data_IF_516362297820
#
_entry.id   IF_516362297820
#
_cell.length_a   1.000
_cell.length_b   1.000
_cell.length_c   1.000
_cell.angle_alpha   90.00
_cell.angle_beta   90.00
_cell.angle_gamma   90.00
#
_symmetry.space_group_name_H-M   'P 1'
#
loop_
_entity.id
_entity.type
_entity.pdbx_description
1 polymer ?
#
# COMPACT_ATOMS: atom_id res chain seq x y z
N UNK A 1 10.26 -17.97 -2.20
CA UNK A 1 9.33 -18.74 -2.50
C UNK A 1 8.15 -17.01 -2.16
N UNK A 2 7.64 -16.69 -3.11
CA UNK A 2 6.96 -15.42 -2.88
C UNK A 2 5.89 -15.56 -2.05
N UNK A 3 5.60 -16.20 -0.52
CA UNK A 3 5.15 -16.62 0.13
C UNK A 3 4.62 -15.44 1.16
N UNK A 4 4.24 -15.98 2.44
CA UNK A 4 3.41 -14.41 2.56
C UNK A 4 5.13 -14.40 4.26
N UNK A 5 5.77 -15.13 4.65
CA UNK A 5 6.92 -14.82 5.09
C UNK A 5 8.03 -13.87 4.64
N UNK A 6 8.34 -14.62 3.74
CA UNK A 6 9.14 -13.53 2.81
C UNK A 6 8.89 -12.14 2.28
N UNK A 7 7.18 -12.06 2.27
CA UNK A 7 6.90 -10.69 2.06
C UNK A 7 6.92 -9.81 3.28
N UNK A 8 6.46 -10.23 4.23
CA UNK A 8 6.94 -9.97 5.70
C UNK A 8 8.01 -9.48 6.12
N UNK A 9 9.17 -10.38 5.60
CA UNK A 9 10.41 -9.91 6.20
C UNK A 9 10.96 -8.89 4.98
N UNK A 10 10.51 -8.40 4.03
CA UNK A 10 11.13 -7.80 3.11
C UNK A 10 10.25 -6.49 3.60
N UNK A 11 9.31 -6.26 3.77
CA UNK A 11 8.55 -5.25 4.52
C UNK A 11 9.47 -4.91 5.44
N UNK A 12 9.91 -5.68 6.46
CA UNK A 12 10.38 -5.44 7.56
C UNK A 12 11.90 -4.74 7.26
N UNK A 13 12.60 -5.12 6.44
CA UNK A 13 13.80 -4.87 5.60
C UNK A 13 13.72 -3.26 5.45
N UNK A 14 12.39 -3.44 4.23
CA UNK A 14 12.29 -1.60 3.87
C UNK A 14 11.82 -1.02 5.04
N UNK A 15 11.45 -1.43 5.71
CA UNK A 15 10.54 -0.31 7.24
C UNK A 15 12.36 0.05 7.85
N UNK A 16 13.80 -0.55 7.76
CA UNK A 16 14.51 -0.56 8.70
C UNK A 16 15.83 0.41 7.65
N UNK A 17 15.52 -0.24 6.29
CA UNK A 17 16.24 0.43 4.95
C UNK A 17 16.80 1.92 4.81
N UNK A 18 17.75 2.32 4.01
CA UNK A 18 17.58 4.01 3.56
C UNK A 18 16.43 3.98 2.27
N UNK A 19 16.26 3.03 2.03
CA UNK A 19 14.76 2.94 0.51
C UNK A 19 14.07 3.95 1.10
N UNK A 20 13.06 5.01 0.42
CA UNK A 20 12.01 5.26 0.65
C UNK A 20 10.55 4.93 0.37
N UNK A 21 10.71 4.25 -0.72
CA UNK A 21 9.43 4.13 -1.27
C UNK A 21 9.65 2.55 -1.77
N UNK A 22 8.76 1.73 -1.64
CA UNK A 22 8.58 -0.01 -1.71
C UNK A 22 7.33 0.58 -2.53
N UNK A 23 7.05 -1.05 -3.39
CA UNK A 23 5.55 -1.47 -4.10
C UNK A 23 5.53 -2.70 -3.50
N UNK A 24 4.08 -3.02 -3.46
CA UNK A 24 3.95 -4.66 -2.93
C UNK A 24 3.20 -5.09 -4.31
N UNK A 25 3.35 -5.71 -4.74
CA UNK A 25 2.31 -6.72 -5.64
C UNK A 25 2.31 -8.21 -5.53
N UNK A 26 1.75 -9.01 -6.77
CA UNK A 26 1.38 -10.39 -6.19
C UNK A 26 0.55 -10.53 -6.14
N UNK A 27 -0.27 -11.82 -6.53
CA UNK A 27 -1.57 -13.06 -6.69
C UNK A 27 -2.65 -12.24 -5.85
N UNK A 28 -1.87 -11.96 -4.30
CA UNK A 28 -3.25 -12.23 -3.11
C UNK A 28 -4.29 -11.03 -3.56
N UNK A 29 -4.75 -10.69 -4.17
CA UNK A 29 -5.39 -9.07 -4.45
C UNK A 29 -5.79 -7.94 -3.41
N UNK A 30 -6.20 -9.22 -1.96
CA UNK A 30 -6.60 -8.20 -1.44
C UNK A 30 -6.10 -8.71 0.31
N UNK A 31 -5.14 -10.01 0.19
CA UNK A 31 -4.22 -10.10 1.02
C UNK A 31 -2.96 -9.22 1.42
N UNK A 32 -2.48 -8.91 0.64
CA UNK A 32 -1.49 -7.58 0.17
C UNK A 32 -2.05 -6.69 1.11
N UNK A 33 -2.72 -5.83 1.32
CA UNK A 33 -2.80 -4.52 2.67
C UNK A 33 -2.78 -5.31 3.62
N UNK A 34 -3.39 -6.55 3.76
CA UNK A 34 -3.97 -6.76 5.28
C UNK A 34 -2.65 -7.54 6.05
N UNK A 35 -1.67 -7.70 5.33
CA UNK A 35 -0.03 -7.88 5.23
C UNK A 35 0.73 -6.65 5.73
N UNK A 36 0.85 -5.85 4.89
CA UNK A 36 1.43 -4.61 5.40
C UNK A 36 0.99 -3.78 6.67
N UNK A 37 -0.59 -3.71 6.68
CA UNK A 37 -1.60 -3.09 7.70
C UNK A 37 -0.64 -3.80 9.71
N UNK A 38 -0.46 -4.92 8.88
CA UNK A 38 -0.33 -5.76 10.38
C UNK A 38 1.14 -5.70 10.63
N UNK A 39 2.05 -5.79 9.63
CA UNK A 39 3.62 -5.59 9.64
C UNK A 39 3.60 -3.39 10.08
N UNK A 40 3.04 -3.38 10.16
CA UNK A 40 3.26 -1.55 10.13
C UNK A 40 2.57 -1.50 12.03
N UNK A 41 1.61 -2.52 12.16
CA UNK A 41 0.96 -2.17 13.50
C UNK A 41 2.06 -2.96 14.45
N UNK A 42 3.12 -3.75 14.26
CA UNK A 42 3.39 -5.07 15.34
C UNK A 42 4.85 -4.30 15.19
N UNK A 43 5.62 -3.90 14.17
CA UNK A 43 6.84 -3.51 13.97
C UNK A 43 6.97 -1.65 14.38
N UNK A 44 5.76 -1.01 13.89
CA UNK A 44 6.01 0.37 14.39
C UNK A 44 5.09 0.64 16.04
N UNK A 45 6.05 1.91 16.82
CA UNK A 45 5.22 1.85 17.86
C UNK A 45 5.58 3.15 18.23
N UNK A 46 3.96 3.54 18.27
CA UNK A 46 3.75 5.27 18.71
C UNK A 46 3.80 6.08 17.65
N UNK A 47 4.13 5.79 16.39
CA UNK A 47 3.92 6.20 15.21
C UNK A 47 2.75 6.94 14.18
N UNK A 48 2.96 7.92 13.47
CA UNK A 48 1.94 8.20 12.80
C UNK A 48 1.64 7.42 11.36
N UNK A 49 0.81 6.85 11.15
CA UNK A 49 0.77 6.05 9.58
C UNK A 49 -0.50 6.59 8.66
N UNK A 50 -0.29 6.75 7.62
CA UNK A 50 -1.13 7.82 7.02
C UNK A 50 -1.54 6.64 6.00
N UNK A 51 -2.88 6.23 5.68
CA UNK A 51 -3.40 5.65 4.40
C UNK A 51 -4.01 6.74 3.52
N UNK A 52 -3.30 6.75 2.24
CA UNK A 52 -3.93 7.51 1.21
C UNK A 52 -5.26 6.24 0.30
N UNK A 53 -6.22 6.63 0.46
CA UNK A 53 -6.88 5.66 -0.35
C UNK A 53 -8.37 6.38 -1.40
N UNK A 54 -8.97 5.91 -2.24
CA UNK A 54 -9.61 6.47 -3.39
C UNK A 54 -10.53 7.14 -2.74
N UNK A 55 -11.55 6.34 -1.52
CA UNK A 55 -12.46 6.98 -0.69
C UNK A 55 -12.44 6.52 0.60
N UNK A 56 -13.34 7.46 1.49
CA UNK A 56 -13.39 6.82 2.61
C UNK A 56 -14.20 6.09 2.91
N UNK A 57 -15.04 5.08 2.41
CA UNK A 57 -15.54 3.97 2.23
C UNK A 57 -14.73 2.92 2.11
N UNK A 58 -13.99 2.79 1.04
CA UNK A 58 -12.66 1.71 1.09
C UNK A 58 -11.88 1.76 1.74
N UNK A 59 -11.53 2.77 3.00
CA UNK A 59 -10.84 2.67 4.04
C UNK A 59 -11.60 1.75 5.09
N UNK A 60 -12.99 2.37 5.19
CA UNK A 60 -13.70 1.89 6.14
C UNK A 60 -13.51 -0.07 6.13
N UNK A 61 -13.65 -0.26 4.67
CA UNK A 61 -13.85 -1.76 4.39
C UNK A 61 -12.96 -2.12 4.48
N UNK A 62 -10.88 -1.89 4.91
CA UNK A 62 -10.05 -2.88 4.54
C UNK A 62 -9.46 -2.36 6.33
N UNK A 63 -10.04 -1.01 6.64
CA UNK A 63 -9.34 -1.39 8.45
C UNK A 63 -10.89 -1.77 9.00
N UNK A 64 -11.76 -2.31 8.56
CA UNK A 64 -13.16 -2.92 9.00
C UNK A 64 -13.82 -2.30 10.32
N UNK A 65 -13.62 -1.18 10.17
CA UNK A 65 -14.31 0.29 10.63
C UNK A 65 -15.77 0.02 11.11
N UNK A 66 -16.29 -0.14 12.50
CA UNK A 66 -17.15 -0.17 12.38
C UNK A 66 -18.57 1.34 12.56
N UNK A 67 -17.58 2.19 12.15
CA UNK A 67 -18.05 3.64 11.97
C UNK A 67 -17.53 4.19 10.82
N UNK A 68 -18.21 5.63 10.80
CA UNK A 68 -17.91 6.37 9.64
C UNK A 68 -16.44 6.92 9.82
N UNK A 69 -15.28 6.34 8.93
CA UNK A 69 -14.05 7.29 8.81
C UNK A 69 -14.57 8.67 8.64
N UNK A 70 -13.36 9.46 9.39
CA UNK A 70 -13.52 10.91 8.95
C UNK A 70 -11.92 11.13 8.46
N UNK A 71 -11.15 12.08 7.70
CA UNK A 71 -9.81 12.91 7.64
C UNK A 71 -9.93 13.81 8.79
N UNK A 72 -8.63 14.16 9.48
CA UNK A 72 -7.97 14.84 10.62
C UNK A 72 -8.32 14.09 12.09
N UNK A 73 -8.76 13.07 11.76
CA UNK A 73 -9.30 12.20 13.02
C UNK A 73 -7.98 10.93 13.04
N UNK A 74 -7.47 10.86 14.09
CA UNK A 74 -6.31 9.57 14.23
C UNK A 74 -7.38 8.51 14.93
N UNK A 75 -6.56 7.56 14.12
CA UNK A 75 -7.60 5.97 14.55
C UNK A 75 -6.61 5.39 15.28
N UNK A 76 -6.93 4.29 16.23
CA UNK A 76 -5.84 3.31 16.86
C UNK A 76 -5.71 1.93 15.64
N UNK A 77 -4.48 1.86 15.47
CA UNK A 77 -3.57 0.35 14.94
C UNK A 77 -3.20 -0.05 15.77
N UNK A 78 -2.83 -0.88 16.58
CA UNK A 78 -2.44 -0.89 17.83
C UNK A 78 -1.87 -0.03 18.93
N UNK A 79 -0.09 0.17 18.97
CA UNK A 79 0.35 1.66 19.28
C UNK A 79 0.92 2.46 18.77
N UNK A 80 0.17 2.08 17.64
CA UNK A 80 0.27 4.05 16.27
C UNK A 80 -1.16 4.32 16.18
N UNK A 81 -0.97 5.76 15.58
CA UNK A 81 -1.63 6.60 14.85
C UNK A 81 -2.33 6.11 13.66
N UNK A 82 -3.49 6.04 13.05
CA UNK A 82 -3.98 6.00 11.96
C UNK A 82 -4.59 6.82 11.31
N UNK A 83 -4.12 7.81 10.66
CA UNK A 83 -4.94 8.99 10.06
C UNK A 83 -5.32 8.00 8.18
N UNK A 84 -6.29 8.93 7.61
CA UNK A 84 -6.31 8.78 6.28
C UNK A 84 -7.21 9.58 5.71
N UNK A 85 -6.61 9.93 4.48
CA UNK A 85 -6.92 11.17 3.22
C UNK A 85 -7.29 10.19 1.88
N UNK A 86 -7.71 10.53 1.14
CA UNK A 86 -8.14 10.25 -0.16
C UNK A 86 -6.91 10.52 -0.79
N UNK A 87 -7.06 10.42 -2.15
CA UNK A 87 -6.62 10.94 -3.85
C UNK A 87 -7.14 11.98 -4.50
N UNK A 88 -7.90 13.01 -3.20
CA UNK A 88 -8.68 14.00 -3.41
C UNK A 88 -7.61 14.81 -2.69
N UNK A 89 -6.87 15.93 -3.03
CA UNK A 89 -6.38 17.35 -3.06
C UNK A 89 -7.05 17.71 -1.65
N UNK A 90 -8.12 17.94 -1.64
CA UNK A 90 -9.03 18.40 -0.46
C UNK A 90 -8.66 18.02 0.93
N UNK A 91 -8.28 16.90 0.51
CA UNK A 91 -8.42 15.71 2.52
C UNK A 91 -7.01 16.19 2.28
N UNK A 92 -6.22 16.12 1.93
CA UNK A 92 -4.81 16.68 2.12
C UNK A 92 -4.19 17.12 3.45
N UNK A 93 -2.96 16.97 4.33
CA UNK A 93 -2.80 17.47 5.11
C UNK A 93 -3.60 17.28 6.82
N UNK A 94 -4.88 16.71 6.47
CA UNK A 94 -5.55 16.51 7.97
C UNK A 94 -5.11 15.25 8.72
N UNK A 95 -4.07 15.51 9.05
CA UNK A 95 -3.24 14.09 9.72
C UNK A 95 -2.30 15.25 11.37
N UNK A 96 -2.10 13.95 12.08
CA UNK A 96 -0.94 14.39 12.80
C UNK A 96 0.69 14.73 12.53
N UNK A 97 1.34 15.33 12.56
CA UNK A 97 2.85 15.57 11.94
C UNK A 97 3.75 14.80 13.42
N UNK A 98 5.36 14.32 12.69
CA UNK A 98 5.45 14.02 11.49
C UNK A 98 4.52 12.48 11.41
N UNK A 99 4.68 12.41 9.82
CA UNK A 99 3.87 10.75 9.40
C UNK A 99 5.27 10.13 8.87
N UNK A 100 5.20 9.26 9.81
CA UNK A 100 6.51 8.03 9.65
C UNK A 100 5.93 7.41 8.30
N UNK A 101 5.06 6.53 8.35
CA UNK A 101 4.78 5.68 7.01
C UNK A 101 3.84 6.44 6.31
N UNK A 102 3.35 6.25 4.82
CA UNK A 102 2.25 6.48 4.07
C UNK A 102 2.34 5.18 3.21
N UNK A 103 0.58 4.58 3.26
CA UNK A 103 0.80 3.28 2.23
C UNK A 103 -0.62 4.13 1.45
N UNK A 104 -0.59 3.84 -0.18
CA UNK A 104 -1.53 3.71 -0.78
C UNK A 104 -1.95 2.82 -1.70
N UNK A 105 -3.54 2.61 -1.31
CA UNK A 105 -4.39 1.60 -1.71
C UNK A 105 -5.54 2.07 -1.96
N UNK A 106 -6.17 1.72 -2.77
CA UNK A 106 -5.85 0.92 -3.80
C UNK A 106 -4.84 1.77 -5.11
N UNK A 107 -4.02 0.81 -5.85
CA UNK A 107 -3.21 2.10 -6.81
C UNK A 107 -3.98 1.55 -8.51
N UNK A 108 -4.92 0.92 -8.44
CA UNK A 108 -5.71 1.42 -9.91
C UNK A 108 -6.20 2.87 -10.11
N UNK A 109 -6.62 3.73 -9.20
CA UNK A 109 -6.65 5.05 -10.25
C UNK A 109 -5.91 6.02 -10.16
N UNK A 110 -3.92 5.02 -9.85
CA UNK A 110 -3.03 5.82 -10.14
C UNK A 110 -2.53 5.43 -11.46
N UNK A 111 -3.13 5.10 -12.62
CA UNK A 111 -3.04 4.73 -13.51
C UNK A 111 -2.97 6.18 -14.86
N UNK A 112 -3.59 6.94 -13.96
CA UNK A 112 -3.60 8.66 -14.66
C UNK A 112 -2.39 8.88 -13.57
N UNK A 113 -0.77 9.20 -14.68
CA UNK A 113 -0.10 10.12 -14.61
C UNK A 113 0.18 11.66 -13.65
N UNK A 114 -0.85 12.03 -14.13
CA UNK A 114 -1.10 13.31 -13.35
C UNK A 114 -1.65 13.22 -11.96
N UNK A 115 -2.52 12.60 -11.08
CA UNK A 115 -2.93 11.85 -10.11
C UNK A 115 -1.40 11.02 -9.69
N UNK A 116 -1.15 10.67 -9.69
CA UNK A 116 0.18 10.19 -9.34
C UNK A 116 0.85 11.04 -9.24
N UNK A 117 1.70 11.98 -10.02
CA UNK A 117 3.08 12.56 -9.67
C UNK A 117 2.28 13.29 -8.97
N UNK A 118 0.88 14.04 -8.76
CA UNK A 118 0.51 14.83 -7.91
C UNK A 118 0.59 13.99 -6.55
N UNK A 119 0.33 12.81 -6.59
CA UNK A 119 -0.12 12.25 -5.31
C UNK A 119 1.28 11.78 -4.45
N UNK A 120 2.51 11.33 -4.95
CA UNK A 120 3.53 11.35 -4.49
C UNK A 120 3.79 12.21 -4.49
N UNK A 121 4.85 12.78 -5.11
CA UNK A 121 4.87 14.20 -5.26
C UNK A 121 5.00 14.67 -3.31
N UNK A 122 3.15 14.86 -3.22
CA UNK A 122 2.73 15.52 -1.88
C UNK A 122 3.14 14.67 -0.60
N UNK A 123 3.29 13.65 -0.93
CA UNK A 123 3.47 12.46 0.35
C UNK A 123 5.33 12.84 0.82
N UNK A 124 6.34 12.33 -0.79
CA UNK A 124 7.48 12.39 -0.64
C UNK A 124 7.98 13.56 -0.23
N UNK A 125 7.72 15.36 -0.95
CA UNK A 125 8.16 16.19 -0.45
C UNK A 125 7.13 17.63 0.08
N UNK A 126 6.10 17.18 0.38
CA UNK A 126 5.50 17.97 1.15
C UNK A 126 5.37 17.61 2.39
N UNK A 127 4.11 16.66 2.31
CA UNK A 127 4.46 15.94 3.90
C UNK A 127 5.33 14.87 4.56
N UNK A 128 6.90 14.76 3.74
CA UNK A 128 7.85 14.36 3.99
C UNK A 128 7.93 13.17 5.08
N UNK A 129 7.08 11.92 4.24
CA UNK A 129 7.13 10.70 4.83
C UNK A 129 8.07 10.14 5.11
N UNK A 130 8.69 9.36 6.04
CA UNK A 130 10.41 8.79 5.81
C UNK A 130 10.00 7.31 5.05
N UNK A 131 8.63 6.74 5.28
CA UNK A 131 8.21 5.71 4.24
C UNK A 131 7.27 5.88 3.54
N UNK A 132 7.34 5.12 2.15
CA UNK A 132 6.09 4.89 1.32
C UNK A 132 5.90 3.96 0.58
N UNK A 133 4.95 3.32 0.89
CA UNK A 133 4.17 1.91 0.45
C UNK A 133 2.87 1.97 -0.47
N UNK A 134 3.56 2.08 -1.88
CA UNK A 134 2.53 1.48 -3.02
C UNK A 134 1.80 0.09 -2.95
N UNK A 135 0.53 -0.08 -2.96
CA UNK A 135 0.26 -1.67 -2.56
C UNK A 135 -0.70 -1.74 -3.69
N UNK A 136 -0.35 -3.11 -4.79
CA UNK A 136 -1.46 -3.01 -6.09
C UNK A 136 -2.68 -4.03 -5.48
N UNK A 137 -3.65 -3.46 -6.02
CA UNK A 137 -5.15 -4.31 -5.57
C UNK A 137 -5.60 -5.58 -7.12
N UNK A 138 -4.53 -5.23 -8.24
CA UNK A 138 -5.10 -6.00 -8.98
C UNK A 138 -3.49 -6.62 -9.55
N UNK A 139 -3.54 -7.43 -10.44
CA UNK A 139 -2.30 -8.00 -10.70
C UNK A 139 -2.31 -8.31 -12.29
N UNK A 140 -3.20 -7.74 -12.97
CA UNK A 140 -2.86 -7.10 -14.77
C UNK A 140 -2.92 -5.47 -14.41
N UNK A 141 -2.33 -4.95 -13.24
CA UNK A 141 -2.13 -3.45 -13.27
C UNK A 141 -0.91 -3.26 -13.97
N UNK A 142 -1.05 -2.00 -14.79
CA UNK A 142 -0.06 -1.75 -15.54
C UNK A 142 0.88 -0.75 -14.61
N UNK A 143 2.01 -1.48 -13.98
CA UNK A 143 2.88 -1.07 -13.20
C UNK A 143 4.19 -0.12 -13.79
N UNK A 144 4.75 -0.62 -15.01
CA UNK A 144 5.56 0.03 -15.67
C UNK A 144 6.25 1.53 -15.36
N UNK A 145 5.27 2.51 -14.99
CA UNK A 145 5.60 3.45 -14.24
C UNK A 145 6.47 3.41 -12.89
N UNK A 146 6.07 2.05 -12.35
CA UNK A 146 7.38 1.95 -11.33
C UNK A 146 8.46 0.68 -11.17
N UNK A 147 8.58 0.94 -12.64
CA UNK A 147 10.05 -0.04 -12.44
C UNK A 147 11.03 0.50 -12.05
N UNK A 148 10.91 1.87 -12.12
CA UNK A 148 12.36 2.51 -11.15
C UNK A 148 12.41 2.38 -9.52
N UNK A 149 11.30 1.56 -8.85
CA UNK A 149 11.36 1.37 -7.51
C UNK A 149 12.19 -0.16 -6.97
N UNK A 150 13.03 0.35 -6.58
CA UNK A 150 14.37 -0.65 -6.18
C UNK A 150 13.20 -1.37 -5.41
N UNK A 151 12.47 -1.35 -3.91
CA UNK A 151 12.14 -2.23 -3.42
C UNK A 151 10.83 -2.52 -4.08
N UNK A 152 10.89 -3.79 -4.17
CA UNK A 152 10.04 -4.60 -4.96
C UNK A 152 9.28 -5.94 -3.87
N UNK A 153 8.08 -6.19 -3.20
CA UNK A 153 8.04 -6.81 -2.33
C UNK A 153 6.17 -7.65 -3.31
N UNK A 154 6.91 -8.70 -3.45
CA UNK A 154 6.11 -9.55 -3.82
C UNK A 154 5.03 -10.98 -2.85
N UNK A 155 3.58 -10.79 -3.13
CA UNK A 155 3.05 -11.67 -2.10
C UNK A 155 2.35 -12.39 -2.45
N UNK A 156 2.14 -13.62 -3.45
CA UNK A 156 2.04 -14.66 -3.99
C UNK A 156 1.29 -15.33 -3.67
N UNK A 157 -0.12 -16.45 -3.93
CA UNK A 157 -0.49 -17.28 -3.22
C UNK A 157 -0.35 -18.90 -3.62
N UNK A 158 0.95 -18.52 -3.92
CA UNK A 158 1.38 -20.15 -4.58
C UNK A 158 1.08 -21.34 -3.14
N UNK A 159 1.25 -20.50 -1.86
CA UNK A 159 1.36 -21.60 -1.09
C UNK A 159 -0.58 -22.01 -0.34
N UNK A 160 -0.89 -20.65 -0.38
CA UNK A 160 -2.29 -20.89 0.58
C UNK A 160 -3.13 -21.04 -0.98
N UNK A 161 -3.52 -20.98 -2.32
CA UNK A 161 -4.02 -21.02 -2.95
C UNK A 161 -3.74 -21.32 -4.22
N UNK A 162 -3.39 -22.71 -4.74
CA UNK A 162 -2.31 -22.94 -6.11
C UNK A 162 -3.33 -22.77 -7.50
N UNK A 163 -4.71 -22.89 -7.30
CA UNK A 163 -5.11 -23.22 -8.39
C UNK A 163 -5.65 -21.28 -8.44
N UNK A 164 -5.72 -20.91 -7.74
CA UNK A 164 -6.02 -19.65 -8.11
C UNK A 164 -5.20 -18.66 -8.28
N UNK A 165 -3.47 -19.42 -7.60
CA UNK A 165 -2.61 -18.50 -8.35
C UNK A 165 -2.16 -18.84 -10.13
N UNK A 166 -2.12 -20.17 -10.21
CA UNK A 166 -2.53 -20.60 -11.53
C UNK A 166 -3.12 -19.66 -12.32
N UNK A 167 -4.24 -19.76 -11.92
CA UNK A 167 -5.91 -18.94 -12.85
C UNK A 167 -4.88 -17.33 -13.26
N UNK A 168 -4.52 -16.50 -12.28
CA UNK A 168 -3.99 -15.54 -12.41
C UNK A 168 -2.92 -15.25 -13.14
N UNK A 169 -1.55 -16.10 -13.08
CA UNK A 169 -0.32 -16.50 -13.95
C UNK A 169 -1.21 -16.40 -15.71
N UNK A 170 -2.31 -17.20 -15.58
CA UNK A 170 -2.73 -17.53 -17.05
C UNK A 170 -3.27 -16.20 -17.57
N UNK A 171 -4.22 -15.42 -16.77
CA UNK A 171 -4.54 -14.18 -16.96
C UNK A 171 -4.20 -13.04 -17.53
N UNK A 172 -3.03 -13.20 -16.36
CA UNK A 172 -1.89 -12.45 -17.17
C UNK A 172 -0.89 -12.08 -18.33
N UNK A 173 -0.64 -13.44 -18.59
CA UNK A 173 0.19 -14.16 -19.42
C UNK A 173 -0.98 -13.57 -20.81
N UNK A 174 -1.93 -13.79 -20.95
CA UNK A 174 -3.24 -14.07 -22.12
C UNK A 174 -3.47 -12.18 -22.62
N UNK A 175 -3.31 -11.35 -21.12
CA UNK A 175 -3.32 -10.16 -21.71
C UNK A 175 -1.97 -9.64 -21.77
N UNK A 176 -0.89 -9.91 -22.03
CA UNK A 176 0.62 -9.25 -22.53
C UNK A 176 1.04 -8.55 -21.59
N UNK A 177 0.46 -8.50 -19.97
CA UNK A 177 1.15 -8.15 -18.94
C UNK A 177 2.51 -8.41 -18.37
N UNK A 178 3.39 -7.69 -18.41
CA UNK A 178 5.08 -8.36 -17.56
C UNK A 178 4.49 -8.43 -16.04
N UNK A 179 4.86 -9.09 -15.10
CA UNK A 179 5.29 -8.71 -13.64
C UNK A 179 6.24 -8.11 -13.57
N UNK A 180 6.36 -7.18 -12.51
CA UNK A 180 7.60 -6.46 -12.06
C UNK A 180 8.42 -7.19 -11.32
#
# INVERSE_FOLDING_TARGET
MNGREQAEEKIIEFLNSDERVAIVTGTHMHQKLDLVINVLCEHLFGENILFRTYTLENASRFLKASAKLKTGVAYRGGLNNIYIDTLKERTWGKHGDPIHTAVVYPLKPMSSEKLRTEAISNLLDRVKVKKLILVSNQDTLDLTWAASINTKIVYDSLEDDPEYHQRVIDDIASKGFKRL
#
